data_IF_391887218548
#
_entry.id   IF_391887218548
#
_cell.length_a   1.000
_cell.length_b   1.000
_cell.length_c   1.000
_cell.angle_alpha   90.00
_cell.angle_beta   90.00
_cell.angle_gamma   90.00
#
_symmetry.space_group_name_H-M   'P 1'
#
loop_
_entity.id
_entity.type
_entity.pdbx_description
1 polymer ?
#
# COMPACT_ATOMS: atom_id res chain seq x y z
N UNK A 1 27.81 15.49 55.08
CA UNK A 1 26.71 14.30 54.17
C UNK A 1 25.31 14.60 53.83
N UNK A 2 25.35 14.21 52.38
CA UNK A 2 23.68 14.70 51.86
C UNK A 2 23.34 13.40 51.46
N UNK A 3 21.65 13.85 51.20
CA UNK A 3 20.16 13.42 51.95
C UNK A 3 19.54 12.17 51.56
N UNK A 4 18.65 12.66 52.11
CA UNK A 4 16.78 11.52 51.02
C UNK A 4 15.68 11.92 52.18
N UNK A 5 14.67 11.73 51.48
CA UNK A 5 14.12 12.44 51.39
C UNK A 5 12.38 12.08 52.01
N UNK A 6 10.97 12.88 51.38
CA UNK A 6 9.69 12.86 51.05
C UNK A 6 8.65 12.78 52.34
N UNK A 7 7.73 12.97 51.52
CA UNK A 7 7.08 12.61 51.00
C UNK A 7 5.77 13.80 49.73
N UNK A 8 5.80 13.24 48.98
CA UNK A 8 4.77 14.15 47.89
C UNK A 8 3.56 14.25 48.15
N UNK A 9 3.42 15.40 47.92
CA UNK A 9 1.47 15.18 47.58
C UNK A 9 0.85 14.49 46.57
N UNK A 10 -0.01 14.00 46.45
CA UNK A 10 -1.35 13.11 45.64
C UNK A 10 -1.73 14.30 44.63
N UNK A 11 -1.99 13.46 43.62
CA UNK A 11 -3.10 13.53 42.25
C UNK A 11 -3.99 14.95 42.45
N UNK A 12 -4.72 15.29 41.72
CA UNK A 12 -5.79 15.36 41.03
C UNK A 12 -5.61 15.37 39.59
N UNK A 13 -6.19 14.40 38.93
CA UNK A 13 -7.22 13.97 37.57
C UNK A 13 -7.43 15.21 37.05
N UNK A 14 -7.10 15.81 35.99
CA UNK A 14 -7.98 16.15 34.56
C UNK A 14 -8.10 14.93 33.66
N UNK A 15 -8.25 14.29 33.79
CA UNK A 15 -9.17 13.03 32.46
C UNK A 15 -9.69 14.32 31.30
N UNK A 16 -9.07 14.82 30.94
CA UNK A 16 -9.65 15.26 29.13
C UNK A 16 -9.26 14.19 28.16
N UNK A 17 -9.42 13.00 27.98
CA UNK A 17 -10.00 12.09 26.98
C UNK A 17 -10.18 13.19 26.07
N UNK A 18 -9.32 13.46 25.32
CA UNK A 18 -9.57 13.42 23.11
C UNK A 18 -8.30 12.81 22.44
N UNK A 19 -8.17 11.41 22.77
CA UNK A 19 -6.82 11.15 21.30
C UNK A 19 -7.43 11.40 19.97
N UNK A 20 -7.55 12.83 19.57
CA UNK A 20 -7.70 13.09 18.28
C UNK A 20 -6.70 12.33 17.54
N UNK A 21 -7.15 10.77 17.29
CA UNK A 21 -5.95 10.04 16.55
C UNK A 21 -6.95 9.55 15.27
N UNK A 22 -7.78 10.73 14.55
CA UNK A 22 -8.25 9.76 13.14
C UNK A 22 -7.77 10.68 11.78
N UNK A 23 -7.00 11.50 11.66
CA UNK A 23 -6.62 11.57 10.21
C UNK A 23 -5.01 11.70 9.53
N UNK A 24 -4.10 11.30 10.92
CA UNK A 24 -2.40 11.28 10.37
C UNK A 24 -2.27 9.65 10.11
N UNK A 25 -3.41 8.73 10.41
CA UNK A 25 -2.95 7.46 9.85
C UNK A 25 -3.06 7.19 8.43
N UNK A 26 -4.40 7.58 7.88
CA UNK A 26 -5.41 7.78 6.67
C UNK A 26 -4.05 7.74 5.36
N UNK A 27 -3.47 9.10 5.81
CA UNK A 27 -2.32 10.36 4.68
C UNK A 27 -1.52 8.89 4.91
N UNK A 28 -0.55 8.28 5.65
CA UNK A 28 0.44 7.36 5.39
C UNK A 28 0.12 6.15 4.96
N UNK A 29 -1.10 5.61 4.94
CA UNK A 29 -1.69 4.62 4.22
C UNK A 29 -1.98 4.64 2.69
N UNK A 30 -2.10 6.12 2.52
CA UNK A 30 -2.41 6.12 0.78
C UNK A 30 -1.11 5.59 -0.17
N UNK A 31 -0.07 7.03 0.49
CA UNK A 31 1.13 6.72 0.27
C UNK A 31 2.10 4.93 -0.01
N UNK A 32 1.78 4.69 0.98
CA UNK A 32 2.32 3.21 1.97
C UNK A 32 2.02 2.55 0.73
N UNK A 33 0.62 2.50 0.50
CA UNK A 33 -0.17 1.35 -0.86
C UNK A 33 0.45 1.50 -2.15
N UNK A 34 0.56 3.01 -2.66
CA UNK A 34 1.19 3.51 -3.41
C UNK A 34 2.53 2.64 -3.89
N UNK A 35 3.12 3.25 -3.39
CA UNK A 35 4.57 2.54 -3.05
C UNK A 35 4.62 1.20 -3.18
N UNK A 36 3.59 -0.03 -2.38
CA UNK A 36 3.65 -1.37 -2.42
C UNK A 36 3.28 -1.27 -3.65
N UNK A 37 2.31 -1.24 -4.31
CA UNK A 37 1.26 -1.14 -5.87
C UNK A 37 2.57 -1.06 -6.63
N UNK A 38 4.08 -0.19 -6.27
CA UNK A 38 4.68 -0.07 -7.82
C UNK A 38 5.79 -0.90 -7.16
N UNK A 39 6.54 -1.18 -5.72
CA UNK A 39 7.09 -2.39 -5.72
C UNK A 39 6.55 -3.74 -6.25
N UNK A 40 5.36 -4.18 -6.21
CA UNK A 40 4.76 -5.03 -6.53
C UNK A 40 4.84 -5.51 -7.87
N UNK A 41 4.62 -4.58 -8.64
CA UNK A 41 4.96 -3.97 -10.16
C UNK A 41 5.98 -3.93 -10.60
N UNK A 42 7.44 -3.45 -10.02
CA UNK A 42 8.75 -3.53 -10.40
C UNK A 42 8.76 -5.35 -9.80
N UNK A 43 8.90 -5.94 -9.35
CA UNK A 43 8.95 -7.04 -9.37
C UNK A 43 8.03 -8.20 -10.23
N UNK A 44 6.99 -7.95 -10.56
CA UNK A 44 5.94 -8.80 -11.68
C UNK A 44 6.80 -8.26 -12.68
N UNK A 45 7.97 -7.37 -13.49
CA UNK A 45 8.14 -6.73 -14.41
C UNK A 45 9.38 -7.34 -14.68
N UNK A 46 10.49 -7.31 -13.41
CA UNK A 46 11.17 -8.46 -13.63
C UNK A 46 11.22 -9.87 -13.53
N UNK A 47 10.27 -10.69 -12.91
CA UNK A 47 9.89 -12.04 -12.93
C UNK A 47 9.34 -12.21 -14.45
N UNK A 48 8.40 -11.58 -15.21
CA UNK A 48 8.36 -11.25 -16.35
C UNK A 48 9.41 -11.42 -17.13
N UNK A 49 10.37 -10.66 -17.46
CA UNK A 49 11.46 -10.21 -17.80
C UNK A 49 12.61 -11.69 -17.93
N UNK A 50 12.34 -12.43 -16.78
CA UNK A 50 12.76 -13.63 -16.43
C UNK A 50 12.47 -15.01 -16.67
N UNK A 51 11.71 -14.61 -17.33
CA UNK A 51 10.25 -15.60 -18.27
C UNK A 51 9.62 -16.53 -16.77
N UNK A 52 9.86 -16.40 -15.49
CA UNK A 52 9.31 -16.25 -14.23
C UNK A 52 7.51 -16.27 -14.84
N UNK A 53 6.89 -17.05 -15.70
CA UNK A 53 5.53 -16.61 -15.99
C UNK A 53 4.22 -16.70 -14.48
N UNK A 54 5.05 -17.52 -13.83
CA UNK A 54 3.56 -18.04 -12.94
C UNK A 54 4.25 -17.36 -11.64
N UNK A 55 5.00 -16.70 -11.10
CA UNK A 55 5.37 -15.66 -10.00
C UNK A 55 5.30 -14.35 -10.71
N UNK A 56 5.40 -13.83 -11.97
CA UNK A 56 4.95 -12.68 -12.29
C UNK A 56 3.80 -12.33 -12.81
N UNK A 57 2.92 -13.53 -12.75
CA UNK A 57 1.82 -13.40 -12.76
C UNK A 57 0.74 -13.18 -11.27
N UNK A 58 1.37 -13.81 -10.20
CA UNK A 58 1.20 -13.66 -8.88
C UNK A 58 1.30 -11.84 -8.74
N UNK A 59 2.41 -11.37 -8.75
CA UNK A 59 2.87 -10.27 -8.66
C UNK A 59 2.03 -8.74 -9.14
N UNK A 60 1.34 -9.37 -10.85
CA UNK A 60 0.39 -8.41 -11.60
C UNK A 60 -0.99 -8.33 -10.66
N UNK A 61 -1.09 -9.62 -10.37
CA UNK A 61 -2.67 -9.78 -9.69
C UNK A 61 -2.78 -8.80 -8.44
N UNK A 62 -1.41 -9.28 -7.65
CA UNK A 62 -1.57 -8.32 -6.39
C UNK A 62 -1.29 -6.99 -6.74
N UNK A 63 -0.50 -6.17 -7.54
CA UNK A 63 -0.38 -4.84 -8.61
C UNK A 63 -1.78 -4.24 -8.55
N UNK A 64 -2.65 -5.37 -9.54
CA UNK A 64 -3.72 -4.79 -10.13
C UNK A 64 -4.85 -4.45 -8.40
N UNK A 65 -4.73 -5.47 -8.00
CA UNK A 65 -5.59 -5.42 -6.42
C UNK A 65 -5.38 -3.92 -5.59
N UNK A 66 -4.03 -3.50 -5.27
CA UNK A 66 -3.34 -2.21 -4.77
C UNK A 66 -3.60 -0.85 -6.20
N UNK A 67 -3.79 -1.19 -7.39
CA UNK A 67 -3.96 0.11 -8.00
C UNK A 67 -5.40 0.53 -7.93
N UNK A 68 -6.12 -0.57 -8.26
CA UNK A 68 -7.51 -0.42 -7.85
C UNK A 68 -7.77 0.16 -6.57
N UNK A 69 -7.58 0.29 -5.13
CA UNK A 69 -7.29 0.87 -3.86
C UNK A 69 -6.86 2.13 -4.02
N UNK A 70 -6.03 2.60 -4.73
CA UNK A 70 -4.83 3.70 -5.32
C UNK A 70 -6.41 4.38 -5.98
N UNK A 71 -6.98 4.12 -7.07
CA UNK A 71 -7.56 4.23 -7.84
C UNK A 71 -8.90 4.78 -7.46
N UNK A 72 -9.52 4.06 -6.14
CA UNK A 72 -11.19 4.31 -5.46
C UNK A 72 -10.46 5.32 -4.58
N UNK A 73 -9.31 6.05 -4.14
CA UNK A 73 -8.72 7.02 -3.38
C UNK A 73 -8.55 8.48 -4.34
N UNK A 74 -8.28 7.84 -5.14
CA UNK A 74 -7.57 8.87 -6.28
C UNK A 74 -8.21 10.40 -6.42
N UNK A 75 -8.25 11.72 -5.78
CA UNK A 75 -8.74 12.69 -6.60
C UNK A 75 -8.37 13.09 -7.55
N UNK A 76 -7.50 13.05 -8.06
CA UNK A 76 -6.74 13.62 -9.46
C UNK A 76 -6.60 13.07 -10.63
N UNK A 77 -7.73 13.51 -11.34
CA UNK A 77 -8.18 13.03 -12.67
C UNK A 77 -6.58 12.28 -13.31
N UNK A 78 -5.77 13.11 -13.76
CA UNK A 78 -4.52 12.76 -14.10
C UNK A 78 -3.45 11.55 -13.41
N UNK A 79 -3.69 11.64 -11.72
CA UNK A 79 -3.14 10.11 -11.74
C UNK A 79 -3.97 8.87 -12.27
N UNK A 80 -5.52 9.24 -12.00
CA UNK A 80 -6.53 7.93 -12.29
C UNK A 80 -6.27 7.59 -13.70
N UNK A 81 -6.11 8.56 -14.60
CA UNK A 81 -5.77 8.23 -16.21
C UNK A 81 -4.53 7.08 -16.16
N UNK A 82 -3.02 7.78 -15.35
CA UNK A 82 -2.40 7.00 -15.57
C UNK A 82 -2.37 6.08 -15.13
N UNK A 83 -2.97 5.44 -13.41
CA UNK A 83 -2.90 4.16 -12.99
C UNK A 83 -3.90 3.30 -14.26
N UNK A 84 -5.05 3.80 -14.53
CA UNK A 84 -6.08 3.18 -15.61
C UNK A 84 -5.27 2.50 -16.61
N UNK A 85 -4.29 2.91 -17.07
CA UNK A 85 -3.27 2.73 -18.29
C UNK A 85 -2.23 1.71 -17.83
N UNK A 86 -1.73 1.82 -16.72
CA UNK A 86 -0.87 1.11 -15.93
C UNK A 86 -1.69 -0.67 -15.80
N UNK A 87 -2.89 -0.20 -15.06
CA UNK A 87 -4.05 -1.22 -14.88
C UNK A 87 -4.47 -1.76 -16.32
N UNK A 88 -5.02 -1.44 -17.46
CA UNK A 88 -5.04 -2.24 -18.58
C UNK A 88 -3.87 -2.82 -19.31
N UNK A 89 -2.79 -2.03 -19.19
CA UNK A 89 -1.07 -2.96 -19.75
C UNK A 89 -1.43 -4.27 -18.85
N UNK A 90 -1.04 -3.88 -17.20
CA UNK A 90 -0.86 -5.36 -16.37
C UNK A 90 -2.01 -6.00 -16.64
N UNK A 91 -3.46 -5.79 -16.88
CA UNK A 91 -4.08 -6.91 -16.81
C UNK A 91 -4.33 -7.64 -18.52
N UNK A 92 -4.07 -7.11 -19.16
CA UNK A 92 -3.57 -7.53 -20.39
C UNK A 92 -2.32 -8.40 -20.88
N UNK A 93 -1.53 -8.16 -19.81
CA UNK A 93 -0.47 -9.23 -19.47
C UNK A 93 -0.25 -10.22 -18.51
N UNK A 94 -1.48 -10.19 -18.03
CA UNK A 94 -1.90 -11.70 -17.17
C UNK A 94 -2.69 -12.65 -17.84
N UNK A 95 -3.10 -11.94 -19.01
CA UNK A 95 -4.30 -12.91 -20.05
C UNK A 95 -2.74 -13.49 -20.51
N UNK A 96 -1.96 -12.49 -21.06
CA UNK A 96 -0.95 -12.78 -22.25
C UNK A 96 -0.45 -14.55 -21.49
N UNK A 97 -0.01 -14.46 -19.79
CA UNK A 97 0.59 -15.15 -18.88
C UNK A 97 -0.36 -16.43 -18.82
N UNK A 98 -1.53 -16.17 -18.80
CA UNK A 98 -2.52 -17.11 -18.33
C UNK A 98 -2.38 -17.95 -20.10
N UNK A 99 -2.63 -17.37 -21.09
CA UNK A 99 -2.25 -18.27 -22.40
C UNK A 99 -1.12 -19.13 -22.15
N UNK A 100 0.06 -18.02 -21.97
CA UNK A 100 1.58 -19.37 -21.94
C UNK A 100 1.60 -20.06 -20.49
N UNK A 101 0.41 -20.45 -19.79
CA UNK A 101 0.51 -21.42 -18.86
C UNK A 101 -0.39 -22.00 -18.92
N UNK A 102 -1.23 -22.12 -19.89
CA UNK A 102 -2.22 -22.78 -21.04
C UNK A 102 -3.08 -22.64 -19.71
N UNK A 103 -3.71 -21.89 -19.40
CA UNK A 103 -4.66 -21.78 -18.09
C UNK A 103 -5.86 -20.67 -18.98
N UNK A 104 -5.79 -20.59 -19.97
CA UNK A 104 -6.72 -19.43 -20.90
C UNK A 104 -7.95 -19.90 -21.32
#
# INVERSE_FOLDING_TARGET
MNPLPSPRRLSSTDDRISPRKSHAGMALSSKATLSAALAKARTAVQLDQAQYHDGAKRYYVEAVGLIERVLGRASNEEDRKKLEEVLRAYTNRIRQLDALLGLA
#
